data_IF_502719569084
#
_entry.id   IF_502719569084
#
_cell.length_a   1.000
_cell.length_b   1.000
_cell.length_c   1.000
_cell.angle_alpha   90.00
_cell.angle_beta   90.00
_cell.angle_gamma   90.00
#
_symmetry.space_group_name_H-M   'P 1'
#
loop_
_entity.id
_entity.type
_entity.pdbx_description
1 polymer ?
#
# COMPACT_ATOMS: atom_id res chain seq x y z
N UNK A 1 -24.43 8.45 11.71
CA UNK A 1 -24.98 7.86 10.75
C UNK A 1 -25.06 6.63 10.55
N UNK A 2 -25.83 5.78 9.82
CA UNK A 2 -25.71 4.58 9.48
C UNK A 2 -24.77 3.75 9.02
N UNK A 3 -24.25 2.78 9.24
CA UNK A 3 -22.72 2.00 8.92
C UNK A 3 -22.83 2.16 7.42
N UNK A 4 -23.84 1.54 6.50
CA UNK A 4 -23.98 1.09 5.35
C UNK A 4 -23.93 2.69 4.61
N UNK A 5 -23.95 3.43 5.02
CA UNK A 5 -24.17 4.93 4.42
C UNK A 5 -22.30 5.24 4.47
N UNK A 6 -21.92 5.09 5.69
CA UNK A 6 -20.72 5.34 5.59
C UNK A 6 -19.60 4.73 4.77
N UNK A 7 -20.15 3.42 4.62
CA UNK A 7 -19.40 2.27 3.66
C UNK A 7 -19.53 3.16 2.26
N UNK A 8 -20.68 3.61 1.64
CA UNK A 8 -21.33 3.65 0.43
C UNK A 8 -20.53 5.03 -0.19
N UNK A 9 -20.63 6.12 1.44
CA UNK A 9 -19.75 7.27 0.89
C UNK A 9 -18.10 7.15 0.85
N UNK A 10 -17.77 5.86 1.72
CA UNK A 10 -16.22 5.89 1.39
C UNK A 10 -15.88 5.17 -0.04
N UNK A 11 -16.79 4.05 -0.53
CA UNK A 11 -16.73 3.30 -1.72
C UNK A 11 -16.55 4.52 -2.84
N UNK A 12 -17.38 5.64 -2.50
CA UNK A 12 -17.48 6.77 -4.03
C UNK A 12 -16.07 7.82 -3.99
N UNK A 13 -15.04 7.55 -2.50
CA UNK A 13 -14.47 8.35 -2.36
C UNK A 13 -13.43 8.12 -3.56
N UNK A 14 -12.59 9.50 -4.52
CA UNK A 14 -12.08 9.38 -5.55
C UNK A 14 -10.70 8.85 -4.39
N UNK A 15 -10.10 9.66 -3.55
CA UNK A 15 -9.54 9.37 -2.42
C UNK A 15 -8.99 7.80 -2.24
N UNK A 16 -9.89 6.92 -1.70
CA UNK A 16 -9.68 5.93 -1.76
C UNK A 16 -8.96 5.06 -2.78
N UNK A 17 -10.08 4.98 -4.16
CA UNK A 17 -9.59 4.84 -5.62
C UNK A 17 -7.98 4.95 -6.10
N UNK A 18 -7.72 5.81 -5.78
CA UNK A 18 -6.13 6.11 -6.05
C UNK A 18 -5.13 5.46 -5.19
N UNK A 19 -5.26 5.60 -3.94
CA UNK A 19 -4.80 4.98 -3.14
C UNK A 19 -5.05 3.12 -3.44
N UNK A 20 -6.34 2.50 -3.98
CA UNK A 20 -6.23 1.34 -4.39
C UNK A 20 -5.40 1.27 -5.82
N UNK A 21 -6.21 1.46 -6.73
CA UNK A 21 -5.46 1.45 -8.17
C UNK A 21 -4.31 1.94 -7.98
N UNK A 22 -3.79 2.75 -7.37
CA UNK A 22 -2.15 3.19 -7.06
C UNK A 22 -1.03 1.73 -6.55
N UNK A 23 -2.02 1.45 -5.54
CA UNK A 23 -1.28 0.36 -4.63
C UNK A 23 -1.37 -0.68 -5.59
N UNK A 24 -2.24 -1.37 -6.48
CA UNK A 24 -2.65 -2.26 -7.47
C UNK A 24 -1.61 -2.53 -8.45
N UNK A 25 -1.34 -1.18 -9.04
CA UNK A 25 0.11 -1.13 -9.91
C UNK A 25 0.77 -1.25 -9.22
N UNK A 26 1.47 -0.69 -8.69
CA UNK A 26 2.56 -0.91 -7.61
C UNK A 26 2.93 -2.33 -7.11
N UNK A 27 1.75 -3.21 -6.78
CA UNK A 27 2.12 -4.48 -7.11
C UNK A 27 1.68 -5.52 -7.89
N UNK A 28 0.95 -5.00 -9.16
CA UNK A 28 0.98 -5.59 -10.77
C UNK A 28 2.28 -5.62 -11.29
N UNK A 29 2.29 -4.54 -11.65
CA UNK A 29 3.34 -4.03 -12.55
C UNK A 29 4.75 -4.68 -12.39
N UNK A 30 5.21 -5.12 -11.22
CA UNK A 30 6.56 -5.70 -10.82
C UNK A 30 6.52 -7.16 -12.14
N UNK A 31 4.88 -7.86 -11.10
CA UNK A 31 5.04 -9.06 -11.90
C UNK A 31 4.83 -9.15 -13.29
N UNK A 32 4.24 -8.18 -13.95
CA UNK A 32 3.74 -8.09 -15.50
C UNK A 32 4.88 -7.88 -16.01
N UNK A 33 6.02 -7.59 -15.74
CA UNK A 33 7.64 -6.72 -16.42
C UNK A 33 8.26 -8.48 -15.99
N UNK A 34 8.23 -9.04 -15.02
CA UNK A 34 9.27 -9.93 -14.90
C UNK A 34 8.26 -11.46 -15.79
N UNK A 35 6.96 -11.53 -16.12
CA UNK A 35 6.57 -12.26 -16.76
C UNK A 35 6.49 -11.73 -18.13
N UNK A 36 6.62 -10.64 -18.79
CA UNK A 36 6.83 -10.13 -19.96
C UNK A 36 8.44 -10.34 -20.38
N UNK A 37 9.05 -10.22 -19.19
CA UNK A 37 10.80 -10.13 -19.39
C UNK A 37 11.41 -11.31 -19.67
N UNK A 38 10.48 -12.13 -18.58
CA UNK A 38 11.21 -13.84 -18.67
C UNK A 38 12.19 -13.70 -17.79
N UNK A 39 12.28 -12.15 -16.83
CA UNK A 39 14.12 -11.89 -16.43
C UNK A 39 13.03 -11.69 -14.81
N UNK A 40 13.57 -12.70 -13.93
CA UNK A 40 12.85 -12.31 -12.73
C UNK A 40 13.47 -10.86 -11.80
N UNK A 41 14.20 -10.13 -12.23
CA UNK A 41 14.97 -8.85 -12.19
C UNK A 41 14.56 -8.22 -12.47
N UNK A 42 13.99 -6.73 -11.92
CA UNK A 42 14.13 -5.51 -12.42
C UNK A 42 14.95 -4.90 -12.13
N UNK A 43 15.20 -3.87 -13.23
CA UNK A 43 16.88 -3.10 -12.81
C UNK A 43 17.00 -1.97 -11.71
N UNK A 44 15.71 -1.50 -11.29
CA UNK A 44 15.44 -0.77 -10.50
C UNK A 44 15.74 -1.28 -9.09
N UNK A 45 15.60 -2.18 -8.70
CA UNK A 45 15.08 -2.92 -7.45
C UNK A 45 15.67 -3.95 -6.60
N UNK A 46 16.93 -4.55 -7.27
CA UNK A 46 17.59 -5.64 -6.97
C UNK A 46 19.27 -5.16 -7.05
N UNK A 47 19.81 -3.59 -6.67
CA UNK A 47 20.74 -3.10 -6.39
C UNK A 47 20.69 -2.19 -5.26
N UNK A 48 21.38 -2.94 -4.34
CA UNK A 48 22.32 -4.05 -3.65
C UNK A 48 21.40 -5.06 -3.50
N UNK A 49 21.61 -6.30 -4.23
CA UNK A 49 20.71 -7.37 -3.21
C UNK A 49 21.17 -7.44 -1.64
N UNK A 50 21.23 -7.20 -0.84
CA UNK A 50 21.15 -7.17 0.57
C UNK A 50 19.82 -8.21 0.97
N UNK A 51 20.40 -9.05 0.64
CA UNK A 51 19.75 -10.09 2.19
C UNK A 51 21.08 -9.55 3.16
N UNK A 52 20.75 -8.65 3.74
CA UNK A 52 20.98 -8.98 5.44
C UNK A 52 20.75 -10.39 5.88
N UNK A 53 21.25 -10.92 6.44
CA UNK A 53 20.74 -12.22 6.66
C UNK A 53 19.64 -12.58 7.79
N UNK A 54 18.20 -13.09 7.32
CA UNK A 54 17.08 -13.37 7.55
C UNK A 54 15.98 -12.08 7.05
N UNK A 55 16.70 -11.31 6.06
CA UNK A 55 15.73 -10.26 5.75
C UNK A 55 15.22 -10.86 4.56
N UNK A 56 13.74 -10.63 3.57
CA UNK A 56 13.49 -10.71 2.61
C UNK A 56 14.25 -10.44 0.90
N UNK A 57 14.37 -11.42 -0.02
CA UNK A 57 15.33 -10.99 -1.28
C UNK A 57 14.22 -9.47 -1.54
N UNK A 58 15.08 -8.44 -1.80
CA UNK A 58 13.98 -7.45 -2.74
C UNK A 58 13.50 -6.57 -1.48
N UNK A 59 14.35 -6.30 -0.98
CA UNK A 59 14.27 -5.69 1.22
C UNK A 59 13.74 -4.27 0.47
N UNK A 60 14.45 -3.21 -0.58
CA UNK A 60 14.01 -2.19 -0.90
C UNK A 60 12.69 -2.32 -1.95
N UNK A 61 12.34 -2.90 -2.04
CA UNK A 61 10.88 -3.00 -3.28
C UNK A 61 9.83 -3.32 -2.54
N UNK A 62 10.02 -4.64 -1.24
CA UNK A 62 9.01 -4.54 -0.18
C UNK A 62 9.05 -3.19 0.77
N UNK A 63 10.00 -2.78 1.11
CA UNK A 63 10.45 -1.19 1.78
C UNK A 63 9.21 -0.22 1.31
N UNK A 64 9.55 -0.62 -0.36
CA UNK A 64 8.71 0.33 -1.03
C UNK A 64 7.35 0.26 -1.08
N UNK A 65 6.70 -0.62 -1.68
CA UNK A 65 5.22 -1.22 -2.03
C UNK A 65 4.62 -1.22 -0.81
N UNK A 66 5.01 -2.57 0.32
CA UNK A 66 4.30 -2.67 1.52
C UNK A 66 3.80 -1.06 2.33
N UNK A 67 4.54 -0.49 2.40
CA UNK A 67 3.81 0.99 3.48
C UNK A 67 2.72 1.81 2.53
N UNK A 68 2.47 1.07 0.94
CA UNK A 68 1.74 1.62 0.19
C UNK A 68 0.19 0.42 0.08
N UNK A 69 0.73 -0.78 0.13
CA UNK A 69 -0.24 -1.76 0.02
C UNK A 69 0.11 -3.06 0.78
N UNK A 70 -0.49 -3.69 1.53
CA UNK A 70 -1.50 -3.68 1.90
C UNK A 70 -2.14 -2.02 3.01
N UNK A 71 -0.88 -1.93 3.80
CA UNK A 71 -1.03 -1.00 4.71
C UNK A 71 -1.62 0.66 4.20
N UNK A 72 -0.67 1.13 3.45
CA UNK A 72 -1.11 2.83 3.64
C UNK A 72 -2.58 2.66 2.25
N UNK A 73 -2.75 2.02 1.78
CA UNK A 73 -4.41 1.61 1.12
C UNK A 73 -5.24 1.53 2.08
N UNK A 74 -5.18 0.74 3.19
CA UNK A 74 -6.38 0.38 4.53
C UNK A 74 -6.54 1.24 5.01
N UNK A 75 -4.76 2.26 5.87
CA UNK A 75 -5.09 3.24 6.66
C UNK A 75 -5.61 4.59 5.75
N UNK A 76 -5.88 4.76 4.36
CA UNK A 76 -6.34 5.56 4.09
C UNK A 76 -8.11 5.47 3.84
N UNK A 77 -8.47 4.08 3.58
CA UNK A 77 -10.11 3.35 3.92
C UNK A 77 -10.08 3.33 5.06
N UNK A 78 -9.48 2.86 6.20
CA UNK A 78 -10.17 3.38 7.37
C UNK A 78 -9.85 4.56 8.21
N UNK A 79 -9.49 5.48 7.80
CA UNK A 79 -9.91 7.17 7.58
C UNK A 79 -10.53 7.50 7.33
N UNK A 80 -11.07 7.53 6.28
CA UNK A 80 -12.26 7.87 5.46
C UNK A 80 -13.68 6.92 5.81
N UNK A 81 -13.49 5.58 6.02
CA UNK A 81 -14.88 5.13 7.10
C UNK A 81 -15.45 5.79 8.04
N UNK A 82 -13.80 5.74 9.02
CA UNK A 82 -14.40 6.05 9.86
C UNK A 82 -14.44 7.81 10.50
N UNK A 83 -14.12 8.72 9.48
CA UNK A 83 -14.37 10.33 9.36
C UNK A 83 -15.71 10.38 8.73
N UNK A 84 -16.19 9.39 7.47
CA UNK A 84 -17.32 9.70 6.92
C UNK A 84 -18.55 8.91 7.97
N UNK A 85 -18.12 8.12 8.98
CA UNK A 85 -19.06 7.35 10.04
C UNK A 85 -19.76 7.92 11.07
N UNK A 86 -18.42 9.00 11.45
CA UNK A 86 -18.55 10.36 12.64
C UNK A 86 -18.79 11.52 11.98
N UNK A 87 -19.14 11.53 10.95
CA UNK A 87 -19.27 12.99 10.11
C UNK A 87 -18.32 13.90 10.46
N UNK A 88 -16.88 14.08 10.91
CA UNK A 88 -16.28 14.61 10.86
C UNK A 88 -14.55 14.61 10.26
N UNK A 89 -14.00 15.37 10.41
CA UNK A 89 -12.32 15.01 10.32
C UNK A 89 -11.91 14.67 11.22
N UNK A 90 -10.88 13.43 11.06
CA UNK A 90 -9.92 12.52 12.24
C UNK A 90 -9.09 13.88 12.22
N UNK A 91 -8.72 13.40 13.33
CA UNK A 91 -7.11 14.04 13.80
C UNK A 91 -6.38 13.58 15.06
N UNK A 92 -5.15 13.94 15.29
CA UNK A 92 -4.28 13.46 16.55
C UNK A 92 -4.28 11.45 16.68
N UNK A 93 -4.69 11.01 17.46
CA UNK A 93 -4.89 9.85 18.14
C UNK A 93 -5.76 9.06 17.01
N UNK A 94 -6.91 9.39 17.23
CA UNK A 94 -8.24 8.81 16.63
C UNK A 94 -8.29 8.84 14.83
N UNK A 95 -7.43 9.25 14.53
CA UNK A 95 -6.91 9.42 12.81
C UNK A 95 -6.07 8.10 12.31
N UNK A 96 -4.67 8.05 13.54
CA UNK A 96 -3.53 7.02 13.28
C UNK A 96 -4.19 5.47 13.90
N UNK A 97 -5.42 5.49 14.73
CA UNK A 97 -6.60 4.62 15.06
C UNK A 97 -7.19 4.04 14.06
N UNK A 98 -7.78 4.67 13.36
CA UNK A 98 -8.60 4.48 12.18
C UNK A 98 -7.95 3.75 11.54
N UNK A 99 -6.62 4.80 11.23
CA UNK A 99 -5.52 4.68 10.26
C UNK A 99 -5.26 2.52 10.49
N UNK A 100 -4.79 2.51 11.45
CA UNK A 100 -3.87 1.17 12.06
C UNK A 100 -5.23 -0.07 11.86
N UNK A 101 -6.56 0.39 12.00
CA UNK A 101 -7.77 -0.65 12.35
C UNK A 101 -7.96 -1.19 10.61
N UNK A 102 -8.08 0.28 9.87
CA UNK A 102 -8.21 -0.35 8.41
C UNK A 102 -6.95 -0.74 7.39
N UNK A 103 -5.71 -0.34 7.93
CA UNK A 103 -4.55 -1.17 7.52
C UNK A 103 -3.67 -2.73 8.02
N UNK A 104 -4.88 -3.22 9.32
CA UNK A 104 -4.73 -4.67 9.69
C UNK A 104 -5.80 -5.12 9.08
N UNK A 105 -7.32 -4.39 8.77
CA UNK A 105 -8.38 -5.26 7.97
C UNK A 105 -7.55 -5.65 6.60
N UNK A 106 -7.00 -5.04 6.00
CA UNK A 106 -6.70 -4.58 4.51
C UNK A 106 -5.34 -5.72 4.81
N UNK A 107 -4.67 -5.83 5.39
CA UNK A 107 -3.86 -6.78 5.40
C UNK A 107 -3.70 -8.03 5.93
N UNK A 108 -4.54 -8.75 7.05
CA UNK A 108 -5.64 -9.43 6.98
C UNK A 108 -6.52 -10.19 6.12
N UNK A 109 -7.16 -9.39 5.18
CA UNK A 109 -7.54 -10.05 3.80
C UNK A 109 -6.68 -10.23 2.94
N UNK A 110 -5.83 -9.36 2.65
CA UNK A 110 -4.49 -9.83 1.75
C UNK A 110 -3.81 -11.20 2.44
N UNK A 111 -3.19 -11.23 3.64
CA UNK A 111 -3.11 -12.77 4.11
C UNK A 111 -3.76 -13.69 3.66
N UNK A 112 -5.18 -13.70 4.41
CA UNK A 112 -6.01 -14.51 3.91
C UNK A 112 -6.03 -15.24 1.89
N UNK A 113 -5.85 -14.32 1.25
CA UNK A 113 -5.69 -14.31 -0.03
C UNK A 113 -4.59 -14.92 -0.76
N UNK A 114 -3.28 -14.72 0.36
CA UNK A 114 -2.44 -15.33 0.16
C UNK A 114 -2.53 -16.68 0.49
N UNK A 115 -2.94 -16.70 1.82
CA UNK A 115 -3.31 -18.20 2.55
C UNK A 115 -3.79 -19.43 1.31
N UNK A 116 -4.92 -18.58 1.16
CA UNK A 116 -5.55 -19.45 -0.25
C UNK A 116 -4.92 -19.74 -1.47
N UNK A 117 -4.04 -18.90 -2.05
CA UNK A 117 -2.91 -19.32 -2.99
C UNK A 117 -2.19 -20.40 -2.02
N UNK A 118 -1.74 -20.36 -1.10
CA UNK A 118 -0.50 -21.36 -0.92
C UNK A 118 -1.61 -22.83 -0.85
N UNK A 119 -2.45 -22.82 -0.15
CA UNK A 119 -3.17 -24.21 -0.70
C UNK A 119 -3.69 -24.21 -1.85
N UNK A 120 -3.94 -23.55 -2.71
CA UNK A 120 -3.84 -23.82 -4.32
C UNK A 120 -2.04 -24.80 -4.82
N UNK A 121 -1.71 -23.98 -3.93
CA UNK A 121 0.06 -24.51 -4.65
C UNK A 121 -0.03 -26.13 -3.88
N UNK A 122 -0.38 -26.30 -3.02
CA UNK A 122 -0.14 -27.18 -2.24
C UNK A 122 -0.87 -28.70 -2.26
N UNK A 123 -2.22 -28.12 -3.36
CA UNK A 123 -3.69 -29.18 -3.35
C UNK A 123 -3.96 -29.37 -4.60
N UNK A 124 -3.15 -28.25 -5.97
CA UNK A 124 -3.91 -27.85 -7.29
C UNK A 124 -2.52 -28.75 -7.60
N UNK A 125 -2.74 -28.86 -9.06
CA UNK A 125 -2.09 -29.44 -10.03
C UNK A 125 -0.89 -28.53 -10.79
N UNK A 126 -0.58 -27.26 -10.46
CA UNK A 126 0.53 -26.38 -10.40
C UNK A 126 1.35 -26.05 -9.15
N UNK A 127 2.73 -27.15 -9.29
CA UNK A 127 2.97 -26.56 -7.79
C UNK A 127 4.10 -25.51 -8.06
N UNK A 128 4.04 -24.38 -7.85
CA UNK A 128 4.57 -23.22 -7.65
C UNK A 128 3.60 -21.93 -6.78
N UNK A 129 4.30 -22.00 -5.50
CA UNK A 129 3.78 -20.85 -4.85
C UNK A 129 3.66 -19.22 -5.26
N UNK A 130 3.00 -18.36 -5.68
CA UNK A 130 3.54 -17.40 -6.56
C UNK A 130 3.04 -16.03 -5.55
N UNK A 131 3.09 -16.58 -4.27
CA UNK A 131 3.07 -15.58 -3.19
C UNK A 131 3.86 -15.99 -1.72
N UNK A 132 4.24 -14.91 -1.67
CA UNK A 132 5.16 -14.69 -0.04
C UNK A 132 5.12 -16.28 1.00
N UNK A 133 6.12 -16.91 1.23
CA UNK A 133 5.60 -18.13 2.30
C UNK A 133 6.05 -17.36 3.98
N UNK A 134 5.11 -17.95 4.25
CA UNK A 134 4.67 -17.65 5.60
C UNK A 134 5.84 -17.01 6.74
N UNK A 135 6.90 -17.48 6.87
CA UNK A 135 8.12 -16.44 7.72
C UNK A 135 8.24 -14.98 6.77
N UNK A 136 7.39 -14.95 5.94
CA UNK A 136 7.21 -13.21 5.82
C UNK A 136 6.38 -12.38 6.66
N UNK A 137 5.75 -12.95 6.98
CA UNK A 137 4.47 -12.65 7.44
C UNK A 137 4.52 -11.31 8.91
N UNK A 138 5.85 -12.03 9.82
CA UNK A 138 5.92 -10.98 10.68
C UNK A 138 6.92 -9.42 10.25
N UNK A 139 6.96 -9.85 9.23
CA UNK A 139 7.77 -8.46 8.56
C UNK A 139 7.02 -7.29 7.98
N UNK A 140 5.83 -8.27 7.64
CA UNK A 140 4.73 -7.38 6.65
C UNK A 140 3.73 -6.96 7.35
N UNK A 141 3.81 -7.73 8.66
CA UNK A 141 2.57 -6.74 9.54
C UNK A 141 3.26 -5.54 10.35
N UNK A 142 5.00 -5.25 10.55
CA UNK A 142 5.23 -4.69 11.13
C UNK A 142 5.68 -3.30 9.94
N UNK A 143 5.75 -3.49 8.63
CA UNK A 143 5.34 -2.75 7.64
C UNK A 143 4.00 -1.83 7.89
N UNK A 144 3.11 -2.99 7.75
CA UNK A 144 1.73 -2.63 8.09
C UNK A 144 1.51 -1.91 9.15
N UNK A 145 1.99 -2.41 10.39
CA UNK A 145 1.79 -1.15 11.27
C UNK A 145 2.33 0.52 11.09
N UNK A 146 3.59 0.36 10.75
CA UNK A 146 3.96 1.48 10.54
C UNK A 146 3.32 2.11 9.12
N UNK A 147 3.27 2.22 8.17
CA UNK A 147 1.90 2.35 6.79
C UNK A 147 1.20 3.52 7.57
N UNK A 148 0.86 3.61 8.39
CA UNK A 148 -0.55 4.19 8.97
C UNK A 148 -0.10 5.84 9.09
N UNK A 149 1.20 6.16 8.97
CA UNK A 149 2.06 7.21 8.26
C UNK A 149 2.31 7.81 7.01
N UNK A 150 2.31 6.41 5.93
CA UNK A 150 2.58 7.12 4.90
C UNK A 150 1.82 7.71 4.08
N UNK A 151 0.43 7.28 4.00
CA UNK A 151 -0.31 9.14 3.66
C UNK A 151 -0.18 10.07 4.00
N UNK A 152 0.36 10.39 5.26
CA UNK A 152 0.97 11.90 5.49
C UNK A 152 2.27 12.16 4.72
N UNK A 153 3.51 11.75 4.58
CA UNK A 153 4.20 11.51 4.06
C UNK A 153 3.80 11.74 3.06
N UNK A 154 3.31 10.99 1.68
CA UNK A 154 2.44 11.36 0.58
C UNK A 154 2.06 12.76 0.20
N UNK A 155 1.16 13.17 1.63
CA UNK A 155 0.63 14.20 1.63
C UNK A 155 1.54 15.93 1.52
N UNK A 156 2.33 15.25 2.25
CA UNK A 156 3.55 16.29 2.29
C UNK A 156 4.50 16.88 1.27
N UNK A 157 4.88 15.40 0.72
CA UNK A 157 5.68 15.40 -0.49
C UNK A 157 4.91 15.80 -1.82
N UNK A 158 3.52 15.69 -2.19
CA UNK A 158 2.49 16.53 -2.64
C UNK A 158 2.51 17.53 -2.85
N UNK A 159 2.50 18.39 -1.18
CA UNK A 159 2.38 19.66 -0.69
C UNK A 159 3.74 20.70 -1.86
N UNK A 160 4.96 19.95 -1.08
CA UNK A 160 6.60 20.59 -1.82
C UNK A 160 6.14 19.95 -3.13
N UNK A 161 6.17 18.91 -3.75
CA UNK A 161 5.86 19.37 -5.43
C UNK A 161 4.88 20.41 -5.91
N UNK A 162 3.87 20.59 -5.18
CA UNK A 162 2.94 21.75 -5.41
C UNK A 162 3.39 23.07 -5.73
N UNK A 163 3.92 23.37 -4.40
CA UNK A 163 4.76 24.43 -4.02
C UNK A 163 5.88 25.17 -4.93
N UNK A 164 6.67 23.79 -5.36
CA UNK A 164 8.02 23.90 -6.26
C UNK A 164 7.43 24.46 -7.86
N UNK A 165 6.56 23.79 -8.23
CA UNK A 165 5.82 23.63 -9.55
C UNK A 165 5.04 24.91 -9.49
N UNK A 166 4.90 25.68 -8.42
CA UNK A 166 3.90 26.91 -8.36
C UNK A 166 5.17 28.05 -8.88
N UNK A 167 6.50 27.97 -8.19
CA UNK A 167 7.45 28.73 -7.79
C UNK A 167 8.10 28.83 -9.08
N UNK A 168 8.09 27.53 -10.00
CA UNK A 168 8.51 27.40 -11.35
C UNK A 168 7.71 27.88 -12.20
N UNK A 169 6.95 27.87 -12.28
CA UNK A 169 5.34 28.63 -13.26
C UNK A 169 5.33 30.38 -12.85
N UNK A 170 5.44 30.95 -11.72
CA UNK A 170 5.40 31.98 -11.19
C UNK A 170 6.49 32.71 -12.34
N UNK A 171 7.88 32.08 -12.14
CA UNK A 171 9.10 32.41 -12.49
C UNK A 171 8.84 32.48 -14.47
N UNK A 172 8.25 31.61 -15.30
CA UNK A 172 8.32 31.97 -15.95
C UNK A 172 7.34 32.18 -17.27
N UNK A 173 6.56 33.09 -16.55
CA UNK A 173 5.13 34.22 -16.45
C UNK A 173 6.00 35.95 -16.34
N UNK A 174 7.34 35.87 -15.88
CA UNK A 174 7.81 37.07 -15.92
C UNK A 174 8.71 37.94 -17.14
N UNK A 175 8.04 37.04 -18.36
CA UNK A 175 9.03 37.25 -19.24
C UNK A 175 7.75 38.00 -20.47
#
# INVERSE_FOLDING_TARGET
MRVLNAISEAVKSKRIWAWELGSFVLHVAPALVRFATKNPVIPILNEPGYSIAGSPPNLVEHLITNPFFPGGAGAVVGETLVSNYTGRKLAGKSKYLARLGGALLQYGVWTGIQYLGYLQDKIGPHGENIFDPPEKIPYTLGLTVLSVFTPDVVDYANKGIQSLYRRVRAKNFKI
#
